data_IF_379184739750
#
_entry.id   IF_379184739750
#
_cell.length_a   1.000
_cell.length_b   1.000
_cell.length_c   1.000
_cell.angle_alpha   90.00
_cell.angle_beta   90.00
_cell.angle_gamma   90.00
#
_symmetry.space_group_name_H-M   'P 1'
#
loop_
_entity.id
_entity.type
_entity.pdbx_description
1 polymer ?
#
# COMPACT_ATOMS: atom_id res chain seq x y z
N UNK A 1 2.30 -7.98 -11.24
CA UNK A 1 3.79 -8.58 -10.53
C UNK A 1 3.60 -7.79 -9.20
N UNK A 2 3.77 -8.26 -8.49
CA UNK A 2 4.07 -7.68 -7.42
C UNK A 2 5.19 -6.95 -6.88
N UNK A 3 4.97 -6.11 -6.48
CA UNK A 3 6.30 -4.87 -6.34
C UNK A 3 7.63 -4.84 -4.91
N UNK A 4 7.69 -5.99 -4.16
CA UNK A 4 7.57 -6.21 -3.11
C UNK A 4 9.18 -5.80 -3.18
N UNK A 5 10.25 -6.29 -4.32
CA UNK A 5 11.69 -5.86 -4.24
C UNK A 5 12.06 -4.63 -4.98
N UNK A 6 11.10 -3.63 -5.24
CA UNK A 6 11.27 -2.51 -5.33
C UNK A 6 11.40 -1.18 -3.42
N UNK A 7 11.11 -2.57 -2.87
CA UNK A 7 11.15 -1.93 -1.08
C UNK A 7 12.37 -1.83 -0.32
N UNK A 8 12.89 -0.88 -0.08
CA UNK A 8 13.97 -0.86 0.82
C UNK A 8 13.53 -2.36 2.34
N UNK A 9 14.82 -2.89 1.79
CA UNK A 9 15.19 -4.17 2.66
C UNK A 9 14.50 -4.35 3.96
N UNK A 10 14.69 -3.07 5.06
CA UNK A 10 14.05 -3.08 6.68
C UNK A 10 12.26 -2.66 6.35
N UNK A 11 12.07 -1.94 5.25
CA UNK A 11 10.70 -1.43 4.90
C UNK A 11 9.93 -2.88 4.38
N UNK A 12 10.35 -3.87 3.70
CA UNK A 12 10.13 -5.08 3.46
C UNK A 12 9.83 -5.82 4.06
N UNK A 13 10.68 -6.37 5.49
CA UNK A 13 10.77 -6.91 6.41
C UNK A 13 9.86 -6.44 7.77
N UNK A 14 8.77 -5.51 7.65
CA UNK A 14 8.14 -4.98 8.32
C UNK A 14 6.54 -5.32 7.77
N UNK A 15 7.02 -5.27 6.34
CA UNK A 15 5.24 -5.68 6.20
C UNK A 15 4.33 -7.12 5.99
N UNK A 16 3.54 -7.25 5.60
CA UNK A 16 2.97 -8.66 6.14
C UNK A 16 2.54 -9.10 4.35
N UNK A 17 4.01 -9.61 3.66
CA UNK A 17 3.99 -10.04 2.45
C UNK A 17 3.68 -11.19 2.43
N UNK A 18 3.13 -12.27 3.23
CA UNK A 18 2.54 -13.66 3.44
C UNK A 18 0.93 -13.46 3.04
N UNK A 19 -0.04 -12.16 3.61
CA UNK A 19 -1.10 -11.87 3.18
C UNK A 19 -1.41 -10.63 2.27
N UNK A 20 -0.68 -10.04 2.32
CA UNK A 20 -0.82 -8.91 1.03
C UNK A 20 -0.03 -8.75 0.10
N UNK A 21 0.18 -8.33 -1.11
CA UNK A 21 0.49 -8.16 -2.65
C UNK A 21 0.68 -6.63 -2.44
N UNK A 22 2.25 -6.21 -2.91
CA UNK A 22 2.50 -4.67 -3.28
C UNK A 22 2.03 -4.23 -4.46
N UNK A 23 1.71 -3.56 -5.21
CA UNK A 23 0.76 -3.60 -6.19
C UNK A 23 1.10 -1.92 -6.72
N UNK A 24 1.22 -1.08 -5.68
CA UNK A 24 2.18 0.50 -5.94
C UNK A 24 2.86 0.70 -4.97
N UNK A 25 3.92 1.28 -5.58
CA UNK A 25 4.81 1.73 -4.49
C UNK A 25 4.53 3.81 -4.80
N UNK A 26 4.91 4.57 -3.97
CA UNK A 26 4.44 6.11 -4.55
C UNK A 26 5.62 6.41 -3.14
N UNK A 27 6.94 6.76 -4.35
CA UNK A 27 7.73 7.73 -3.28
C UNK A 27 7.55 8.91 -3.06
N UNK A 28 7.79 8.72 -2.01
CA UNK A 28 7.37 10.65 -1.02
C UNK A 28 8.41 11.20 -0.79
N UNK A 29 9.43 10.35 0.09
CA UNK A 29 10.92 11.04 0.63
C UNK A 29 11.65 9.32 0.09
N UNK A 30 12.77 9.77 0.21
CA UNK A 30 13.95 8.51 -0.07
C UNK A 30 13.85 7.30 1.08
N UNK A 31 13.17 7.47 2.31
CA UNK A 31 13.20 6.79 3.54
C UNK A 31 11.86 6.31 4.06
N UNK A 32 10.53 6.77 3.37
CA UNK A 32 9.18 6.70 3.65
C UNK A 32 8.70 6.60 2.74
N UNK A 33 8.64 5.81 1.59
CA UNK A 33 7.47 5.53 0.54
C UNK A 33 6.22 4.91 1.11
N UNK A 34 5.03 5.63 0.43
CA UNK A 34 3.79 4.87 0.58
C UNK A 34 3.72 3.65 -0.37
N UNK A 35 3.27 2.46 0.67
CA UNK A 35 3.11 1.04 -0.40
C UNK A 35 1.31 1.14 -0.14
N UNK A 36 0.92 0.90 -1.44
CA UNK A 36 -0.35 0.26 -1.54
C UNK A 36 -0.74 -0.97 -1.77
N UNK A 37 -1.12 -1.64 -0.80
CA UNK A 37 -0.96 -3.25 -1.23
C UNK A 37 -2.42 -3.68 -1.05
N UNK A 38 -2.78 -4.83 -1.41
CA UNK A 38 -4.20 -5.84 -1.37
C UNK A 38 -4.06 -6.78 -1.04
N UNK A 39 -4.81 -7.08 -0.42
CA UNK A 39 -5.16 -8.38 0.46
C UNK A 39 -5.72 -9.78 -0.51
N UNK A 40 -4.25 -10.58 -0.20
CA UNK A 40 -4.54 -11.85 -1.40
C UNK A 40 -5.58 -12.89 -0.88
N UNK A 41 -5.75 -12.99 0.38
CA UNK A 41 -6.92 -14.31 1.25
C UNK A 41 -8.22 -14.20 0.48
N UNK A 42 -8.12 -15.25 0.05
CA UNK A 42 -10.02 -15.50 -0.33
C UNK A 42 -11.05 -15.08 0.45
N UNK A 43 -10.91 -14.75 1.74
CA UNK A 43 -12.03 -14.42 3.03
C UNK A 43 -12.11 -13.03 2.51
N UNK A 44 -10.66 -12.26 2.94
CA UNK A 44 -10.65 -10.83 2.57
C UNK A 44 -11.38 -9.99 1.44
N UNK A 45 -12.30 -10.44 0.55
CA UNK A 45 -12.74 -9.92 -0.45
C UNK A 45 -12.05 -8.92 -1.31
N UNK A 46 -10.47 -9.01 -1.07
CA UNK A 46 -9.36 -8.19 -1.82
C UNK A 46 -9.43 -6.69 -1.52
N UNK A 47 -9.52 -6.34 0.16
CA UNK A 47 -9.30 -5.48 1.11
C UNK A 47 -7.83 -4.62 0.49
N UNK A 48 -8.15 -3.50 0.26
CA UNK A 48 -6.96 -2.70 0.13
C UNK A 48 -6.37 -1.80 1.91
N UNK A 49 -4.89 -2.14 1.36
CA UNK A 49 -3.82 -1.31 2.92
C UNK A 49 -3.01 -0.49 2.00
N UNK A 50 -2.95 0.89 3.16
CA UNK A 50 -1.86 1.73 2.57
C UNK A 50 -1.02 1.65 3.67
N UNK A 51 0.21 1.61 3.49
CA UNK A 51 0.58 1.04 4.73
C UNK A 51 2.38 2.93 4.30
N UNK A 52 2.43 3.54 5.49
CA UNK A 52 2.89 4.63 5.33
C UNK A 52 3.64 5.17 7.03
N UNK A 53 4.96 5.25 6.84
CA UNK A 53 5.50 5.52 8.44
C UNK A 53 5.11 4.76 9.51
N UNK A 54 5.08 3.37 9.69
CA UNK A 54 4.49 2.00 10.08
C UNK A 54 2.76 2.20 10.54
N UNK A 55 2.29 3.23 10.19
CA UNK A 55 0.76 3.23 9.76
C UNK A 55 0.32 2.25 8.47
N UNK A 56 -0.30 1.61 8.67
CA UNK A 56 -1.66 0.54 8.18
C UNK A 56 -2.97 1.04 7.94
N UNK A 57 -3.67 1.85 6.91
CA UNK A 57 -4.79 2.01 6.83
C UNK A 57 -5.50 1.05 6.02
N UNK A 58 -6.71 0.49 6.00
CA UNK A 58 -7.20 -0.27 5.65
C UNK A 58 -8.90 -0.34 4.89
N UNK A 59 -8.91 -0.45 3.82
CA UNK A 59 -10.28 0.19 2.89
C UNK A 59 -10.90 -1.25 2.01
N UNK A 60 -12.32 -0.76 2.42
CA UNK A 60 -12.71 -2.17 1.29
C UNK A 60 -12.84 -2.47 -0.16
N UNK A 61 -12.88 -1.02 -1.07
CA UNK A 61 -12.51 -0.76 -2.46
C UNK A 61 -11.55 -0.43 -2.68
N UNK A 62 -10.95 -0.01 -3.80
CA UNK A 62 -10.21 0.83 -4.55
C UNK A 62 -10.09 1.91 -4.30
N UNK A 63 -11.97 2.17 -4.86
CA UNK A 63 -11.90 3.66 -4.72
C UNK A 63 -11.66 4.29 -3.96
N UNK A 64 -12.26 3.80 -2.14
CA UNK A 64 -11.68 4.40 -0.78
C UNK A 64 -10.54 4.44 -0.61
N UNK A 65 -9.28 3.89 -1.08
CA UNK A 65 -8.13 3.48 -1.33
C UNK A 65 -7.62 4.95 -1.88
N UNK A 66 -7.91 4.99 -3.08
CA UNK A 66 -7.91 6.22 -4.16
C UNK A 66 -7.80 7.75 -3.61
N UNK A 67 -9.41 7.84 -2.90
CA UNK A 67 -9.68 8.84 -2.10
C UNK A 67 -9.37 9.38 -1.06
N UNK A 68 -8.37 8.25 -0.60
CA UNK A 68 -7.52 8.41 0.80
C UNK A 68 -6.44 9.39 0.09
N UNK A 69 -5.59 8.71 -0.73
CA UNK A 69 -4.30 9.07 -1.59
C UNK A 69 -4.49 10.20 -1.82
N UNK A 70 -5.54 10.42 -2.60
CA UNK A 70 -5.97 12.08 -3.38
C UNK A 70 -6.18 13.04 -1.92
N UNK A 71 -6.66 12.83 -1.08
CA UNK A 71 -6.96 13.46 0.27
C UNK A 71 -5.57 13.82 0.95
N UNK A 72 -4.93 12.74 0.78
CA UNK A 72 -3.31 12.97 1.43
C UNK A 72 -2.78 13.84 0.43
N UNK A 73 -3.05 14.29 -0.92
CA UNK A 73 -2.17 14.91 -1.73
C UNK A 73 -0.80 14.40 -2.30
N UNK A 74 -1.08 12.66 -1.87
CA UNK A 74 -0.19 11.58 -2.58
C UNK A 74 -0.34 10.88 -4.07
N UNK A 75 -1.40 11.48 -4.75
CA UNK A 75 -1.61 11.26 -5.84
C UNK A 75 -2.19 12.81 -6.18
N UNK A 76 -2.11 12.58 -7.53
CA UNK A 76 -3.49 13.55 -8.06
C UNK A 76 -4.80 12.88 -8.70
N UNK A 77 -5.78 13.28 -8.71
CA UNK A 77 -7.01 13.24 -9.14
C UNK A 77 -6.66 13.18 -10.99
N UNK A 78 -6.58 11.80 -11.03
CA UNK A 78 -6.64 11.57 -13.04
C UNK A 78 -7.79 12.38 -13.33
#
# INVERSE_FOLDING_TARGET
MARENELPEPLRKSLDLENFEVIRIIPKDDLHPVVVMRDKRAESKGHWCIQHRGSGYYFQTLKEATDYLITRNWIKAS
#
